data_IF_552001270701
#
_entry.id   IF_552001270701
#
_cell.length_a   1.000
_cell.length_b   1.000
_cell.length_c   1.000
_cell.angle_alpha   90.00
_cell.angle_beta   90.00
_cell.angle_gamma   90.00
#
_symmetry.space_group_name_H-M   'P 1'
#
loop_
_entity.id
_entity.type
_entity.pdbx_description
1 polymer ?
#
# COMPACT_ATOMS: atom_id res chain seq x y z
N UNK A 1 -21.89 -27.48 -9.98
CA UNK A 1 -22.87 -27.19 -11.44
C UNK A 1 -22.95 -26.36 -11.89
N UNK A 2 -22.22 -24.77 -12.63
CA UNK A 2 -22.36 -24.12 -13.01
C UNK A 2 -21.59 -23.95 -14.01
N UNK A 3 -21.64 -24.18 -15.81
CA UNK A 3 -20.79 -24.06 -16.55
C UNK A 3 -20.36 -22.76 -17.29
N UNK A 4 -18.90 -22.80 -17.69
CA UNK A 4 -17.94 -21.33 -18.35
C UNK A 4 -17.72 -22.48 -19.36
N UNK A 5 -18.47 -21.38 -20.25
CA UNK A 5 -18.31 -21.75 -21.82
C UNK A 5 -18.12 -20.44 -22.33
N UNK A 6 -17.27 -19.58 -22.66
CA UNK A 6 -16.64 -19.28 -24.25
C UNK A 6 -15.77 -18.35 -24.80
N UNK A 7 -15.12 -19.64 -25.57
CA UNK A 7 -14.16 -19.11 -26.60
C UNK A 7 -14.27 -18.33 -27.30
N UNK A 8 -14.16 -17.10 -27.63
CA UNK A 8 -14.71 -16.05 -29.11
C UNK A 8 -12.94 -16.12 -29.98
N UNK A 9 -13.39 -16.78 -31.15
CA UNK A 9 -12.39 -16.35 -32.29
C UNK A 9 -12.30 -14.70 -32.44
N UNK A 10 -11.01 -14.54 -33.20
CA UNK A 10 -10.20 -13.67 -33.51
C UNK A 10 -10.33 -13.68 -34.96
N UNK A 11 -11.20 -12.48 -35.22
CA UNK A 11 -11.57 -12.27 -36.59
C UNK A 11 -11.52 -10.89 -37.02
N UNK A 12 -10.25 -10.67 -38.06
CA UNK A 12 -9.88 -9.70 -39.09
C UNK A 12 -10.12 -8.82 -38.53
N UNK A 13 -9.40 -7.52 -38.53
CA UNK A 13 -9.28 -6.08 -38.83
C UNK A 13 -8.31 -5.42 -40.22
N UNK A 14 -9.16 -4.92 -41.41
CA UNK A 14 -8.91 -4.20 -42.57
C UNK A 14 -7.96 -2.72 -41.91
N UNK A 15 -7.24 -2.38 -42.82
CA UNK A 15 -6.16 -1.26 -42.03
C UNK A 15 -6.76 0.20 -42.18
N UNK A 16 -6.47 1.24 -41.38
CA UNK A 16 -6.88 2.89 -41.37
C UNK A 16 -6.18 3.73 -41.91
N UNK A 17 -6.93 4.55 -43.08
CA UNK A 17 -6.38 5.60 -44.05
C UNK A 17 -5.43 6.34 -43.19
N UNK A 18 -4.59 7.11 -43.38
CA UNK A 18 -3.43 8.20 -42.59
C UNK A 18 -4.19 9.89 -43.34
N UNK A 19 -3.25 10.74 -42.70
CA UNK A 19 -3.41 12.09 -43.33
C UNK A 19 -4.20 12.91 -42.87
N UNK A 20 -4.28 14.90 -42.52
CA UNK A 20 -3.13 15.41 -42.74
C UNK A 20 -3.47 16.50 -41.65
N UNK A 21 -2.58 17.48 -41.57
CA UNK A 21 -1.76 18.30 -40.93
C UNK A 21 -2.55 19.39 -40.21
N UNK A 22 -2.26 20.37 -39.30
CA UNK A 22 -1.60 21.78 -38.78
C UNK A 22 -3.26 22.78 -38.93
N UNK A 23 -3.64 23.17 -37.43
CA UNK A 23 -3.68 24.24 -37.37
C UNK A 23 -3.19 25.10 -36.03
N UNK A 24 -1.98 25.62 -35.82
CA UNK A 24 -1.73 27.15 -35.05
C UNK A 24 -3.09 27.97 -34.54
N UNK A 25 -3.56 28.30 -33.32
CA UNK A 25 -3.49 28.92 -33.15
C UNK A 25 -3.09 29.97 -31.99
N UNK A 26 -2.81 31.41 -32.32
CA UNK A 26 -1.81 32.17 -31.45
C UNK A 26 -3.46 33.27 -31.30
N UNK A 27 -4.07 33.07 -29.84
CA UNK A 27 -4.59 33.95 -29.21
C UNK A 27 -3.57 35.38 -28.40
N UNK A 28 -2.97 36.36 -28.94
CA UNK A 28 -2.76 37.68 -27.94
C UNK A 28 -4.12 38.12 -27.21
N UNK A 29 -4.24 38.37 -25.77
CA UNK A 29 -5.00 39.49 -25.47
C UNK A 29 -4.17 40.70 -24.57
N UNK A 30 -3.94 41.83 -24.65
CA UNK A 30 -4.15 43.19 -24.16
C UNK A 30 -4.92 43.49 -23.03
N UNK A 31 -5.00 43.59 -22.15
CA UNK A 31 -6.59 44.12 -21.12
C UNK A 31 -5.74 45.39 -20.67
N UNK A 32 -6.65 46.32 -21.28
CA UNK A 32 -6.25 48.01 -21.01
C UNK A 32 -7.39 48.08 -19.66
N UNK A 33 -6.65 48.72 -18.61
CA UNK A 33 -7.07 49.19 -17.03
C UNK A 33 -8.03 50.41 -17.36
N UNK A 34 -9.52 50.38 -16.74
CA UNK A 34 -10.31 51.80 -16.22
C UNK A 34 -11.13 51.24 -15.56
N UNK A 35 -11.85 50.67 -14.43
CA UNK A 35 -12.12 52.18 -13.61
C UNK A 35 -13.91 52.50 -13.45
N UNK A 36 -14.06 51.78 -12.50
CA UNK A 36 -15.36 52.30 -11.46
C UNK A 36 -15.94 51.22 -10.93
N UNK A 37 -16.36 51.32 -9.41
CA UNK A 37 -16.68 51.00 -8.20
C UNK A 37 -17.65 49.87 -8.30
N UNK A 38 -17.93 48.87 -8.08
CA UNK A 38 -19.23 48.55 -7.33
C UNK A 38 -18.50 47.39 -5.99
N UNK A 39 -19.15 48.08 -4.82
CA UNK A 39 -19.06 47.61 -3.60
C UNK A 39 -20.27 45.79 -3.72
N UNK A 40 -19.44 45.16 -4.07
CA UNK A 40 -20.43 43.62 -3.99
C UNK A 40 -19.10 42.74 -2.69
N UNK A 41 -20.50 42.69 -1.43
CA UNK A 41 -20.30 42.18 -0.16
C UNK A 41 -20.23 40.80 -0.87
N UNK A 42 -18.69 40.38 -1.40
CA UNK A 42 -18.69 38.72 -1.95
C UNK A 42 -18.85 37.88 -0.63
N UNK A 43 -20.07 37.08 -0.46
CA UNK A 43 -19.61 35.94 0.66
C UNK A 43 -18.31 35.29 0.23
N UNK A 44 -17.03 35.22 1.02
CA UNK A 44 -16.07 34.46 1.13
C UNK A 44 -16.64 33.01 1.48
N UNK A 45 -16.70 32.31 -0.25
CA UNK A 45 -17.39 30.95 0.11
C UNK A 45 -16.17 30.66 1.63
N UNK A 46 -16.52 29.72 2.27
CA UNK A 46 -15.68 28.26 3.12
C UNK A 46 -14.68 27.99 2.48
N UNK A 47 -13.61 28.04 2.17
CA UNK A 47 -12.65 26.64 1.39
C UNK A 47 -13.21 25.30 1.38
N UNK A 48 -13.70 25.20 0.76
CA UNK A 48 -14.02 23.54 0.68
C UNK A 48 -12.79 22.45 1.17
N UNK A 49 -13.12 21.55 1.76
CA UNK A 49 -11.88 20.83 1.97
C UNK A 49 -10.80 20.40 1.08
N UNK A 50 -11.06 20.65 0.00
CA UNK A 50 -10.73 20.08 -0.96
C UNK A 50 -9.11 19.91 -1.35
N UNK A 51 -7.97 21.02 -1.00
CA UNK A 51 -7.05 21.33 -1.09
C UNK A 51 -5.92 20.01 -0.45
N UNK A 52 -6.65 19.19 0.85
CA UNK A 52 -5.33 18.26 1.14
C UNK A 52 -4.82 16.89 -0.25
N UNK A 53 -4.95 17.22 -1.17
CA UNK A 53 -4.65 16.26 -2.57
C UNK A 53 -3.68 16.67 -3.62
N UNK A 54 -2.64 16.16 -3.15
CA UNK A 54 -1.44 17.18 -4.46
C UNK A 54 -0.27 17.75 -4.31
N UNK A 55 0.36 17.67 -3.44
CA UNK A 55 1.69 18.60 -3.13
C UNK A 55 2.76 17.68 -2.82
N UNK A 56 2.96 16.49 -3.65
CA UNK A 56 3.71 15.59 -3.23
C UNK A 56 5.43 16.07 -3.18
N UNK A 57 5.27 15.98 -1.47
CA UNK A 57 6.58 15.71 -0.72
C UNK A 57 6.61 14.43 -0.39
N UNK A 58 7.79 13.69 -0.94
CA UNK A 58 8.10 12.23 -0.25
C UNK A 58 8.81 12.17 1.40
N UNK A 59 8.54 11.44 1.62
CA UNK A 59 9.22 10.93 3.20
C UNK A 59 10.28 9.94 2.90
N UNK A 60 11.08 9.89 4.37
CA UNK A 60 12.28 9.31 4.28
C UNK A 60 11.54 8.59 5.86
N UNK A 61 12.41 7.03 5.78
CA UNK A 61 11.73 6.29 6.77
C UNK A 61 12.84 6.35 7.77
N UNK A 62 12.94 6.34 8.83
CA UNK A 62 14.01 5.88 9.91
C UNK A 62 14.56 5.24 9.73
N UNK A 63 14.60 3.51 9.50
CA UNK A 63 15.76 2.31 9.83
C UNK A 63 14.67 1.71 8.79
N UNK A 64 14.83 0.31 8.50
CA UNK A 64 14.35 -0.58 7.69
C UNK A 64 12.82 -0.60 8.36
N UNK A 65 11.62 -0.53 7.85
CA UNK A 65 10.39 -1.08 8.10
C UNK A 65 9.84 -2.02 7.53
N UNK A 66 9.52 -2.87 8.39
CA UNK A 66 9.16 -4.60 8.26
C UNK A 66 7.77 -4.80 8.89
N UNK A 67 6.65 -4.31 8.04
CA UNK A 67 5.14 -4.29 8.55
C UNK A 67 4.20 -4.90 7.94
N UNK A 68 3.78 -5.06 9.23
CA UNK A 68 2.47 -5.59 8.82
C UNK A 68 1.18 -5.09 8.73
N UNK A 69 0.09 -5.02 8.34
CA UNK A 69 -1.08 -4.09 8.53
C UNK A 69 -2.08 -5.45 9.14
N UNK A 70 -2.86 -5.22 9.79
CA UNK A 70 -4.00 -6.01 10.47
C UNK A 70 -5.38 -5.36 10.81
N UNK A 71 -6.57 -5.86 10.53
CA UNK A 71 -7.73 -5.13 10.89
C UNK A 71 -8.89 -5.03 9.94
N UNK A 72 -9.75 -5.30 10.68
CA UNK A 72 -11.25 -6.15 10.58
C UNK A 72 -11.76 -5.30 8.50
N UNK A 73 -12.38 -6.41 8.17
CA UNK A 73 -12.64 -6.36 6.59
C UNK A 73 -13.24 -5.16 6.25
N UNK A 74 -12.99 -4.43 5.40
CA UNK A 74 -13.70 -3.10 5.13
C UNK A 74 -12.80 -2.06 6.43
N UNK A 75 -12.27 -1.82 7.24
CA UNK A 75 -11.56 -1.13 7.98
C UNK A 75 -10.67 -0.28 6.77
N UNK A 76 -10.25 -0.13 5.97
CA UNK A 76 -9.32 0.34 4.87
C UNK A 76 -7.55 -0.22 4.98
N UNK A 77 -6.72 -0.80 4.82
CA UNK A 77 -5.89 -1.81 5.37
C UNK A 77 -5.27 -1.16 3.71
N UNK A 78 -6.14 -1.75 2.69
CA UNK A 78 -5.18 -1.60 1.38
C UNK A 78 -4.88 0.01 0.89
N UNK A 79 -6.05 1.01 1.15
CA UNK A 79 -5.72 2.26 1.66
C UNK A 79 -4.33 2.82 1.93
N UNK A 80 -4.32 2.13 3.13
CA UNK A 80 -3.28 2.60 4.21
C UNK A 80 -1.37 1.94 3.55
N UNK A 81 -1.54 0.67 3.14
CA UNK A 81 -0.86 0.40 2.27
C UNK A 81 -0.48 1.74 1.23
N UNK A 82 -1.24 1.88 0.33
CA UNK A 82 -1.43 2.19 -1.07
C UNK A 82 -0.96 3.68 -0.74
N UNK A 83 -1.09 4.33 0.45
CA UNK A 83 -0.78 5.45 0.73
C UNK A 83 0.47 5.85 1.35
N UNK A 84 0.93 4.36 2.66
CA UNK A 84 2.24 4.67 2.67
C UNK A 84 3.02 4.37 1.79
N UNK A 85 2.86 3.39 0.51
CA UNK A 85 4.00 3.36 -0.64
C UNK A 85 3.92 4.09 -1.20
N UNK A 86 2.99 5.05 -1.33
CA UNK A 86 3.16 6.59 -2.09
C UNK A 86 4.30 7.53 -1.52
N UNK A 87 3.95 7.56 -0.04
CA UNK A 87 4.21 8.71 0.65
C UNK A 87 6.02 8.32 0.82
N UNK A 88 6.41 7.07 1.03
CA UNK A 88 7.48 6.28 1.24
C UNK A 88 8.72 5.68 0.02
N UNK A 89 8.71 6.11 -0.32
CA UNK A 89 9.71 5.40 -1.89
C UNK A 89 10.68 4.43 -1.40
N UNK A 90 10.53 4.10 -0.30
CA UNK A 90 11.69 3.61 0.50
C UNK A 90 11.16 2.02 0.83
N UNK A 91 9.80 2.14 0.70
CA UNK A 91 8.72 0.97 0.97
C UNK A 91 8.37 0.48 0.12
N UNK A 92 8.09 -1.12 -0.13
CA UNK A 92 7.49 -2.32 -1.23
C UNK A 92 6.53 -3.04 -0.60
N UNK A 93 5.56 -3.00 -1.22
CA UNK A 93 4.59 -4.26 -1.02
C UNK A 93 5.17 -5.57 -1.39
N UNK A 94 4.90 -6.47 -0.15
CA UNK A 94 5.79 -8.18 -0.72
C UNK A 94 3.87 -9.12 -0.29
N UNK A 95 3.15 -9.24 -1.35
CA UNK A 95 1.68 -9.81 -1.50
C UNK A 95 1.87 -11.12 -1.69
N UNK A 96 1.54 -11.71 -0.93
CA UNK A 96 1.42 -13.38 -1.02
C UNK A 96 0.40 -14.20 -1.72
N UNK A 97 -0.46 -13.18 -2.22
CA UNK A 97 -1.13 -13.47 -3.30
C UNK A 97 -0.98 -12.89 -5.07
N UNK A 98 -0.01 -12.13 -5.25
CA UNK A 98 0.79 -11.71 -5.99
C UNK A 98 2.07 -12.60 -6.37
N UNK A 99 2.48 -13.03 -5.61
CA UNK A 99 3.71 -13.70 -5.97
C UNK A 99 3.24 -15.16 -5.94
N UNK A 100 2.08 -15.77 -5.84
CA UNK A 100 1.40 -16.97 -5.89
C UNK A 100 1.40 -16.73 -7.46
N UNK A 101 0.66 -15.45 -7.93
CA UNK A 101 -0.04 -15.46 -9.46
C UNK A 101 1.05 -15.43 -10.25
N UNK A 102 2.64 -14.66 -9.86
CA UNK A 102 3.44 -14.24 -10.76
C UNK A 102 4.38 -15.71 -10.57
N UNK A 103 4.56 -16.45 -9.50
CA UNK A 103 5.22 -17.75 -9.94
C UNK A 103 4.23 -19.04 -10.63
N UNK A 104 3.15 -18.63 -10.72
CA UNK A 104 2.59 -19.69 -11.89
C UNK A 104 2.64 -19.03 -12.99
N UNK A 105 2.36 -17.81 -13.07
CA UNK A 105 2.62 -17.40 -14.55
C UNK A 105 3.57 -17.71 -15.24
N UNK A 106 5.13 -17.41 -14.49
CA UNK A 106 6.51 -18.08 -15.20
C UNK A 106 6.40 -18.82 -14.65
N UNK A 107 5.77 -19.93 -14.49
CA UNK A 107 6.12 -21.52 -14.22
C UNK A 107 6.88 -21.78 -13.39
N UNK A 108 7.31 -21.38 -12.11
CA UNK A 108 8.47 -21.60 -11.34
C UNK A 108 8.12 -23.33 -11.10
N UNK A 109 9.08 -23.81 -10.07
CA UNK A 109 8.94 -25.04 -9.26
C UNK A 109 7.89 -24.73 -8.71
N UNK A 110 7.62 -23.95 -7.46
CA UNK A 110 7.48 -23.73 -6.71
C UNK A 110 5.79 -22.92 -7.19
N UNK A 111 5.57 -22.36 -8.18
CA UNK A 111 4.28 -21.78 -8.91
C UNK A 111 3.61 -23.18 -9.69
N UNK A 112 4.19 -23.95 -10.48
CA UNK A 112 3.86 -25.65 -10.96
C UNK A 112 3.10 -25.94 -9.36
N UNK A 113 4.18 -26.36 -8.92
CA UNK A 113 3.31 -27.05 -7.15
C UNK A 113 2.05 -26.54 -6.63
N UNK A 114 1.89 -25.31 -6.40
CA UNK A 114 1.49 -24.58 -6.54
C UNK A 114 -0.31 -24.02 -7.46
N UNK A 115 0.25 -24.17 -8.30
CA UNK A 115 -1.07 -24.22 -9.39
C UNK A 115 -1.67 -25.80 -9.08
N UNK A 116 -0.93 -26.84 -9.28
CA UNK A 116 -1.77 -27.79 -9.19
C UNK A 116 -2.19 -28.53 -7.43
N UNK A 117 -1.77 -27.69 -6.57
CA UNK A 117 -2.43 -28.01 -5.50
C UNK A 117 -4.04 -26.58 -5.66
N UNK A 118 -3.76 -26.01 -6.14
CA UNK A 118 -5.29 -25.13 -6.27
C UNK A 118 -6.18 -25.55 -7.15
N UNK A 119 -5.79 -26.41 -8.34
CA UNK A 119 -6.41 -26.73 -9.43
C UNK A 119 -7.01 -27.64 -8.40
N UNK A 120 -6.55 -28.61 -7.30
CA UNK A 120 -7.07 -30.11 -7.31
C UNK A 120 -7.98 -29.41 -6.29
N UNK A 121 -8.41 -28.02 -5.91
CA UNK A 121 -9.39 -27.59 -4.64
C UNK A 121 -8.99 -27.38 -3.77
N UNK A 122 -7.43 -27.80 -2.97
CA UNK A 122 -6.74 -27.75 -2.14
C UNK A 122 -6.24 -26.27 -1.44
N UNK A 123 -6.47 -26.15 -0.49
CA UNK A 123 -5.81 -25.00 0.26
C UNK A 123 -3.79 -25.13 0.02
N UNK A 124 -3.34 -23.36 -0.61
CA UNK A 124 -1.97 -23.95 -0.76
C UNK A 124 -1.53 -23.77 0.56
N UNK A 125 -0.46 -24.75 1.12
CA UNK A 125 0.05 -24.81 2.43
C UNK A 125 1.00 -23.90 3.01
N UNK A 126 0.93 -23.17 4.33
CA UNK A 126 1.94 -22.24 4.35
C UNK A 126 3.33 -22.06 4.49
N UNK A 127 3.78 -23.47 4.77
CA UNK A 127 5.18 -23.44 4.10
C UNK A 127 5.29 -23.01 2.80
N UNK A 128 4.61 -23.26 1.53
CA UNK A 128 4.56 -22.69 0.37
C UNK A 128 4.97 -21.46 0.29
N UNK A 129 3.91 -20.98 1.13
CA UNK A 129 3.76 -19.36 0.61
C UNK A 129 4.99 -18.64 1.96
N UNK A 130 5.28 -19.15 2.73
CA UNK A 130 6.70 -18.98 3.30
C UNK A 130 7.87 -18.87 2.67
N UNK A 131 7.85 -19.92 1.61
CA UNK A 131 9.19 -19.93 1.13
C UNK A 131 8.91 -18.83 -0.07
N UNK A 132 8.17 -18.49 -0.78
CA UNK A 132 7.51 -17.80 -1.74
C UNK A 132 8.04 -16.08 -1.29
N UNK A 133 7.46 -16.05 -0.22
CA UNK A 133 8.38 -14.79 0.77
C UNK A 133 9.82 -14.67 0.70
N UNK A 134 9.99 -15.70 1.15
CA UNK A 134 11.54 -15.56 1.45
C UNK A 134 12.52 -15.75 0.68
N UNK A 135 12.03 -16.47 -0.54
CA UNK A 135 12.51 -16.21 -2.25
C UNK A 135 12.66 -14.87 -2.42
N UNK A 136 11.71 -13.94 -2.33
CA UNK A 136 11.42 -12.62 -2.89
C UNK A 136 12.20 -11.62 -1.82
N UNK A 137 12.21 -12.28 -0.84
CA UNK A 137 13.42 -11.31 0.00
C UNK A 137 14.55 -11.19 -0.10
N UNK A 138 15.35 -12.49 -0.29
CA UNK A 138 16.29 -12.74 -0.45
C UNK A 138 17.11 -12.37 -2.38
N UNK A 139 15.86 -12.55 -3.11
CA UNK A 139 16.03 -12.19 -4.39
C UNK A 139 16.69 -10.30 -4.80
N UNK A 140 15.82 -9.86 -3.75
CA UNK A 140 16.22 -8.25 -3.11
C UNK A 140 17.22 -7.69 -2.48
N UNK A 141 17.99 -8.88 -2.00
CA UNK A 141 19.15 -8.68 -1.03
C UNK A 141 18.76 -8.41 0.52
N UNK A 142 17.10 -8.55 0.99
CA UNK A 142 16.44 -7.71 1.99
C UNK A 142 17.23 -9.01 3.12
N UNK A 143 17.76 -9.95 2.65
CA UNK A 143 17.90 -11.37 3.69
C UNK A 143 19.32 -11.98 3.25
N UNK A 144 19.90 -12.07 4.15
CA UNK A 144 21.33 -12.66 4.49
C UNK A 144 21.79 -13.80 4.78
N UNK A 145 22.64 -14.39 4.81
CA UNK A 145 22.95 -15.76 5.11
C UNK A 145 23.72 -15.43 6.48
N UNK A 146 23.28 -15.42 7.64
CA UNK A 146 23.74 -15.83 9.16
C UNK A 146 25.70 -16.32 9.02
N UNK A 147 26.41 -16.35 8.02
CA UNK A 147 27.55 -16.24 8.06
C UNK A 147 28.36 -16.99 6.41
N UNK A 148 29.27 -16.23 6.33
CA UNK A 148 30.20 -16.54 5.37
C UNK A 148 31.09 -17.82 6.11
N UNK A 149 30.98 -19.10 5.31
CA UNK A 149 31.96 -19.59 6.27
C UNK A 149 33.30 -18.93 6.08
N UNK A 150 34.15 -18.70 7.22
CA UNK A 150 35.38 -18.81 7.52
C UNK A 150 36.47 -19.43 6.98
N UNK A 151 36.90 -19.23 5.73
CA UNK A 151 37.63 -19.81 4.79
C UNK A 151 38.93 -19.84 6.06
N UNK A 152 38.73 -20.85 5.92
CA UNK A 152 40.36 -21.88 6.79
C UNK A 152 41.22 -21.59 5.76
N UNK A 153 42.28 -21.66 5.52
CA UNK A 153 43.30 -21.54 4.64
C UNK A 153 43.86 -23.34 4.50
N UNK A 154 43.06 -23.80 3.94
CA UNK A 154 43.34 -25.41 3.69
C UNK A 154 42.95 -25.64 2.40
N UNK A 155 43.86 -25.25 1.56
CA UNK A 155 44.70 -25.44 -0.17
C UNK A 155 43.58 -26.56 -0.41
N UNK A 156 42.12 -26.69 -1.17
CA UNK A 156 42.26 -27.66 -2.11
C UNK A 156 41.19 -27.12 -3.42
N UNK A 157 41.56 -26.60 -4.69
CA UNK A 157 40.60 -26.01 -5.49
C UNK A 157 39.63 -26.76 -6.09
N UNK A 158 38.38 -26.56 -5.15
CA UNK A 158 36.77 -26.67 -5.41
C UNK A 158 37.08 -25.74 -6.86
N UNK A 159 36.81 -26.05 -8.44
CA UNK A 159 36.17 -25.11 -8.72
C UNK A 159 35.44 -24.50 -8.45
N UNK A 160 35.07 -22.87 -8.44
CA UNK A 160 34.57 -22.23 -8.38
C UNK A 160 33.56 -22.40 -9.91
N UNK A 161 32.40 -22.73 -9.47
CA UNK A 161 31.04 -23.02 -10.08
C UNK A 161 30.33 -21.53 -9.34
N UNK A 162 29.83 -20.16 -10.19
CA UNK A 162 28.94 -19.22 -9.27
C UNK A 162 27.56 -20.29 -8.58
N UNK A 163 27.70 -20.55 -8.01
CA UNK A 163 26.38 -20.89 -7.09
C UNK A 163 25.09 -21.31 -7.88
N UNK A 164 25.15 -22.30 -8.28
CA UNK A 164 23.74 -22.68 -9.31
C UNK A 164 23.06 -23.53 -8.09
N UNK A 165 22.19 -22.53 -7.49
CA UNK A 165 21.26 -22.95 -6.61
C UNK A 165 20.66 -23.62 -7.37
N UNK A 166 20.00 -25.05 -7.03
CA UNK A 166 19.23 -25.87 -7.29
C UNK A 166 18.16 -25.76 -6.83
N UNK A 167 17.24 -25.14 -7.95
CA UNK A 167 15.64 -24.98 -7.40
C UNK A 167 15.02 -26.06 -6.59
N UNK A 168 15.47 -26.72 -7.41
CA UNK A 168 14.99 -28.03 -6.91
C UNK A 168 15.02 -29.12 -5.59
N UNK A 169 16.06 -28.32 -4.81
CA UNK A 169 16.64 -29.11 -3.78
C UNK A 169 15.81 -28.70 -2.34
N UNK A 170 15.17 -27.45 -2.76
CA UNK A 170 14.52 -26.72 -1.48
C UNK A 170 12.69 -27.36 -1.94
N UNK A 171 12.63 -28.12 -2.59
CA UNK A 171 10.94 -28.53 -2.42
C UNK A 171 10.64 -29.29 -1.47
N UNK A 172 11.44 -30.39 -0.76
CA UNK A 172 11.32 -31.21 0.15
C UNK A 172 11.62 -31.85 1.43
N UNK A 173 12.37 -30.21 1.99
CA UNK A 173 12.72 -29.89 3.61
C UNK A 173 11.93 -29.50 4.95
N UNK A 174 10.76 -30.65 5.51
CA UNK A 174 10.08 -29.73 6.56
C UNK A 174 10.86 -29.11 7.26
N UNK A 175 11.97 -28.98 7.28
CA UNK A 175 12.63 -27.77 8.32
C UNK A 175 13.46 -27.07 8.46
N UNK A 176 12.72 -25.20 8.17
CA UNK A 176 13.47 -24.19 7.78
C UNK A 176 14.38 -24.09 9.18
N UNK A 177 14.02 -24.69 9.80
CA UNK A 177 14.45 -24.45 11.40
C UNK A 177 16.04 -24.90 11.58
N UNK A 178 16.34 -25.74 10.76
CA UNK A 178 17.80 -26.37 10.99
C UNK A 178 19.33 -25.74 10.73
N UNK A 179 19.16 -24.62 10.06
CA UNK A 179 20.00 -23.47 9.78
C UNK A 179 20.85 -22.51 10.90
N UNK A 180 21.70 -22.79 11.57
CA UNK A 180 22.02 -22.46 12.96
C UNK A 180 22.38 -21.32 13.45
N UNK A 181 21.54 -20.36 13.31
CA UNK A 181 21.24 -18.49 13.16
C UNK A 181 20.23 -18.52 12.51
N UNK A 182 19.29 -17.31 12.08
CA UNK A 182 18.09 -17.06 12.42
C UNK A 182 19.05 -15.86 11.21
N UNK A 183 18.10 -15.76 9.73
CA UNK A 183 19.01 -14.82 8.62
C UNK A 183 19.27 -13.90 9.19
N UNK A 184 19.80 -12.83 8.53
CA UNK A 184 20.45 -11.44 8.75
C UNK A 184 19.47 -10.84 8.20
N UNK A 185 18.69 -9.53 8.66
CA UNK A 185 18.30 -8.41 7.81
C UNK A 185 19.28 -7.18 8.03
N UNK A 186 18.35 -6.54 6.83
CA UNK A 186 19.31 -5.20 6.33
C UNK A 186 18.64 -4.42 7.32
N UNK A 187 19.24 -3.22 7.82
CA UNK A 187 18.78 -1.97 8.35
C UNK A 187 18.45 -0.87 7.77
N UNK A 188 19.21 -0.69 6.66
CA UNK A 188 18.65 0.02 5.10
C UNK A 188 17.63 0.30 5.23
N UNK A 189 16.93 1.45 5.17
CA UNK A 189 15.64 1.40 4.95
C UNK A 189 14.97 1.28 3.33
N UNK A 190 15.88 1.00 2.87
CA UNK A 190 15.58 0.65 1.06
C UNK A 190 15.07 -0.51 1.44
N UNK A 191 15.47 -1.67 2.53
CA UNK A 191 15.14 -3.00 2.43
C UNK A 191 13.65 -3.16 3.43
N UNK A 192 12.65 -1.67 3.16
CA UNK A 192 11.28 -1.66 3.87
C UNK A 192 10.14 -3.00 2.82
N UNK A 193 9.54 -3.33 3.80
CA UNK A 193 7.80 -3.26 3.18
C UNK A 193 7.29 -3.97 3.99
N UNK A 194 6.17 -3.84 3.62
CA UNK A 194 4.40 -4.16 3.94
C UNK A 194 4.45 -5.33 3.56
N UNK A 195 4.15 -6.30 4.21
CA UNK A 195 3.80 -7.80 4.12
C UNK A 195 2.05 -7.55 4.05
N UNK A 196 1.50 -8.04 3.00
CA UNK A 196 -0.06 -7.78 2.71
C UNK A 196 -0.33 -9.72 2.38
N UNK A 197 -1.03 -9.98 3.09
CA UNK A 197 -1.89 -10.88 3.10
C UNK A 197 -1.31 -12.24 3.65
N UNK A 198 -0.47 -12.23 3.96
CA UNK A 198 0.44 -13.32 5.27
C UNK A 198 0.98 -12.13 6.51
N UNK A 199 1.20 -12.89 7.89
CA UNK A 199 0.25 -14.00 8.36
C UNK A 199 -1.05 -13.63 8.71
N UNK A 200 -1.93 -14.70 8.64
CA UNK A 200 -3.54 -14.49 9.05
C UNK A 200 -3.74 -14.88 10.79
N UNK A 201 -3.00 -16.08 11.01
CA UNK A 201 -2.71 -16.67 11.84
C UNK A 201 -1.47 -16.83 13.09
N UNK A 202 -1.45 -16.90 14.14
CA UNK A 202 -0.87 -16.80 15.05
C UNK A 202 -0.08 -18.23 15.05
N UNK A 203 0.23 -19.28 13.97
CA UNK A 203 1.00 -20.37 13.37
C UNK A 203 1.79 -19.53 12.37
N UNK A 204 0.93 -18.80 11.44
CA UNK A 204 1.92 -18.47 10.23
C UNK A 204 2.60 -17.52 10.83
N UNK A 205 2.58 -16.22 11.78
CA UNK A 205 3.43 -15.24 12.46
C UNK A 205 4.23 -16.39 13.23
N UNK A 206 4.24 -17.27 14.30
CA UNK A 206 5.18 -18.06 14.81
C UNK A 206 6.08 -18.73 13.96
N UNK A 207 6.19 -18.85 13.00
CA UNK A 207 6.55 -19.63 11.32
C UNK A 207 8.23 -18.31 11.35
N UNK A 208 6.82 -17.06 10.42
CA UNK A 208 7.13 -16.00 9.99
C UNK A 208 8.58 -15.56 10.98
N UNK A 209 7.88 -15.59 12.17
CA UNK A 209 9.17 -14.61 12.99
C UNK A 209 10.45 -15.67 13.30
N UNK A 210 10.40 -16.30 13.14
CA UNK A 210 12.18 -16.96 13.26
C UNK A 210 12.82 -16.90 11.96
N UNK A 211 12.18 -16.01 10.72
CA UNK A 211 12.81 -16.55 9.57
C UNK A 211 12.87 -14.94 9.15
N UNK A 212 11.96 -13.99 9.69
CA UNK A 212 11.62 -12.37 9.90
C UNK A 212 11.43 -11.49 10.51
N UNK A 213 12.42 -11.03 11.04
CA UNK A 213 11.97 -10.45 12.75
C UNK A 213 11.03 -9.00 11.92
N UNK A 214 9.98 -9.28 12.85
CA UNK A 214 8.42 -8.25 12.15
C UNK A 214 8.91 -6.89 12.97
N UNK A 215 9.14 -5.63 12.77
CA UNK A 215 9.07 -4.76 13.46
C UNK A 215 8.01 -3.82 13.94
N UNK A 216 7.30 -3.89 13.13
CA UNK A 216 5.81 -2.86 13.08
C UNK A 216 4.79 -4.09 12.79
N UNK A 217 4.04 -3.93 13.54
CA UNK A 217 2.39 -4.62 13.63
C UNK A 217 1.32 -3.17 13.43
N UNK A 218 0.67 -2.99 12.73
CA UNK A 218 -0.51 -1.93 12.59
C UNK A 218 -1.68 -2.53 12.68
N UNK A 219 -2.55 -2.37 13.93
CA UNK A 219 -3.86 -3.06 14.02
C UNK A 219 -5.09 -1.32 14.04
N UNK A 220 -5.39 -1.40 12.18
CA UNK A 220 -6.20 -0.51 12.07
C UNK A 220 -7.26 -0.94 13.15
N UNK A 221 -8.13 0.26 13.75
CA UNK A 221 -9.39 0.07 14.72
C UNK A 221 -9.92 1.57 14.10
N UNK A 222 -11.38 1.08 13.66
CA UNK A 222 -12.56 1.55 12.67
C UNK A 222 -13.53 1.45 13.56
N UNK A 223 -14.53 2.21 14.18
CA UNK A 223 -16.11 1.52 14.86
C UNK A 223 -16.27 0.56 13.30
N UNK A 224 -17.51 -0.32 14.03
CA UNK A 224 -18.33 -1.16 13.00
C UNK A 224 -19.30 -0.60 12.38
N UNK A 225 -19.66 0.75 12.72
CA UNK A 225 -20.94 1.16 12.00
C UNK A 225 -20.24 2.12 10.47
N UNK A 226 -19.12 2.99 10.79
CA UNK A 226 -18.42 3.55 9.97
C UNK A 226 -17.80 2.29 8.93
N UNK A 227 -17.51 1.32 9.16
CA UNK A 227 -17.43 0.22 8.25
C UNK A 227 -18.50 -0.29 7.32
N UNK A 228 -19.36 -0.74 8.14
CA UNK A 228 -20.85 -0.89 7.28
C UNK A 228 -21.08 0.17 6.50
N UNK A 229 -20.62 1.59 6.84
CA UNK A 229 -21.00 2.90 5.89
C UNK A 229 -20.24 2.55 4.35
N UNK A 230 -18.97 2.15 5.01
CA UNK A 230 -18.07 2.29 3.84
C UNK A 230 -17.94 1.04 2.97
N UNK A 231 -18.58 -0.27 3.18
CA UNK A 231 -19.00 -1.56 2.15
C UNK A 231 -20.11 -1.18 1.78
N UNK A 232 -21.41 -0.19 2.17
CA UNK A 232 -22.33 0.21 1.58
C UNK A 232 -22.16 1.11 0.25
N UNK A 233 -21.27 1.99 0.95
CA UNK A 233 -21.08 3.03 -0.21
C UNK A 233 -19.95 2.01 -1.42
N UNK A 234 -19.31 1.28 -1.17
CA UNK A 234 -18.13 0.26 -2.13
C UNK A 234 -18.69 0.40 -3.46
N UNK A 235 -18.33 1.18 -4.69
CA UNK A 235 -18.19 0.30 -6.15
C UNK A 235 -16.70 -0.12 -6.65
N UNK A 236 -17.04 -1.13 -7.49
CA UNK A 236 -15.77 -1.84 -8.41
C UNK A 236 -16.08 -1.24 -10.02
N UNK A 237 -14.99 -1.04 -10.54
CA UNK A 237 -14.85 -1.44 -11.86
C UNK A 237 -14.58 -2.80 -11.97
N UNK A 238 -15.20 -3.64 -12.39
CA UNK A 238 -14.87 -5.23 -12.69
C UNK A 238 -13.79 -5.94 -13.37
N UNK A 239 -13.77 -5.24 -14.34
CA UNK A 239 -12.47 -5.23 -15.79
C UNK A 239 -11.32 -5.18 -14.93
N UNK A 240 -11.13 -4.01 -14.08
CA UNK A 240 -9.61 -3.17 -13.41
C UNK A 240 -9.71 -3.59 -11.83
N UNK A 241 -10.85 -4.24 -11.51
CA UNK A 241 -10.98 -4.30 -9.90
C UNK A 241 -10.60 -2.72 -9.29
N UNK A 242 -10.80 -1.58 -9.95
CA UNK A 242 -10.36 -0.65 -9.27
C UNK A 242 -11.72 -0.54 -8.21
N UNK A 243 -11.06 0.37 -7.07
CA UNK A 243 -12.38 0.57 -6.29
C UNK A 243 -12.77 2.11 -5.86
N UNK A 244 -14.13 2.21 -5.70
CA UNK A 244 -14.75 3.86 -5.76
C UNK A 244 -15.10 3.74 -3.70
N UNK A 245 -15.44 4.56 -3.11
CA UNK A 245 -16.40 5.19 -2.24
C UNK A 245 -17.24 6.15 -2.44
N UNK A 246 -18.41 5.76 -2.18
CA UNK A 246 -19.46 7.50 -2.70
C UNK A 246 -18.83 8.68 -1.86
N UNK A 247 -18.31 7.98 -0.60
CA UNK A 247 -17.88 8.99 0.27
C UNK A 247 -17.02 9.53 0.39
N UNK A 248 -15.91 9.14 0.20
CA UNK A 248 -14.42 9.63 0.73
C UNK A 248 -13.42 9.43 -0.58
N UNK A 249 -13.96 8.06 -1.59
CA UNK A 249 -13.00 8.38 -3.24
C UNK A 249 -14.24 8.32 -4.10
N UNK A 250 -14.95 9.05 -4.27
CA UNK A 250 -16.32 8.91 -5.50
C UNK A 250 -15.79 9.28 -6.86
N UNK A 251 -16.39 8.26 -7.83
CA UNK A 251 -15.96 8.52 -8.62
C UNK A 251 -16.26 9.98 -9.30
N UNK A 252 -15.21 10.86 -10.45
CA UNK A 252 -15.89 12.30 -10.72
C UNK A 252 -17.03 11.96 -11.60
N UNK A 253 -17.75 10.90 -12.24
CA UNK A 253 -18.77 11.11 -12.52
C UNK A 253 -19.34 9.50 -11.65
N UNK A 254 -21.03 9.51 -11.28
CA UNK A 254 -21.50 9.08 -10.36
C UNK A 254 -21.86 7.84 -11.05
N UNK A 255 -21.36 6.76 -10.64
CA UNK A 255 -21.71 5.58 -11.20
C UNK A 255 -20.46 4.95 -12.50
N UNK A 256 -19.54 5.53 -12.90
CA UNK A 256 -18.71 5.66 -14.20
C UNK A 256 -16.91 5.07 -13.42
N UNK A 257 -16.53 4.28 -14.16
CA UNK A 257 -15.22 4.61 -13.70
C UNK A 257 -14.27 5.73 -14.85
N UNK A 258 -13.48 6.45 -12.95
CA UNK A 258 -12.86 7.87 -13.98
C UNK A 258 -11.29 7.36 -15.54
N UNK A 259 -11.59 6.09 -15.29
CA UNK A 259 -10.15 5.89 -16.73
C UNK A 259 -10.85 5.33 -17.22
N UNK A 260 -12.05 4.58 -17.43
CA UNK A 260 -12.52 4.07 -19.01
C UNK A 260 -13.75 4.04 -19.33
N UNK A 261 -14.60 4.62 -18.40
CA UNK A 261 -16.11 5.33 -18.66
C UNK A 261 -17.13 4.20 -18.36
N UNK A 262 -16.31 2.69 -17.98
CA UNK A 262 -17.43 2.23 -17.82
C UNK A 262 -18.34 2.08 -16.83
N UNK A 263 -19.72 1.03 -16.45
CA UNK A 263 -20.24 1.04 -15.45
C UNK A 263 -19.82 0.44 -14.48
N UNK A 264 -19.82 0.82 -13.14
CA UNK A 264 -19.51 0.70 -11.63
C UNK A 264 -20.21 -0.34 -11.56
N UNK A 265 -20.30 -1.37 -10.65
CA UNK A 265 -21.12 -2.36 -9.62
C UNK A 265 -21.05 -2.44 -8.53
N UNK A 266 -21.60 -3.03 -7.66
CA UNK A 266 -21.29 -3.40 -5.93
C UNK A 266 -21.13 -4.58 -6.32
N UNK A 267 -19.99 -4.87 -5.65
CA UNK A 267 -20.17 -6.26 -5.04
C UNK A 267 -21.42 -7.05 -4.54
N UNK A 268 -21.75 -8.41 -4.68
CA UNK A 268 -22.85 -9.51 -4.05
C UNK A 268 -22.06 -9.52 -2.66
N UNK A 269 -21.27 -9.70 -2.26
CA UNK A 269 -20.87 -9.88 -1.03
C UNK A 269 -20.92 -8.65 -0.11
N UNK A 270 -21.58 -7.35 -0.56
CA UNK A 270 -21.59 -6.52 -0.03
C UNK A 270 -22.61 -6.23 0.93
N UNK A 271 -22.86 -7.01 2.17
CA UNK A 271 -24.63 -6.92 2.30
C UNK A 271 -23.68 -7.40 4.39
N UNK A 272 -24.21 -6.82 5.41
CA UNK A 272 -23.72 -6.63 6.68
C UNK A 272 -23.83 -8.27 7.02
N UNK A 273 -24.62 -8.96 6.90
CA UNK A 273 -24.73 -10.81 7.27
C UNK A 273 -22.94 -11.53 6.52
N UNK A 274 -23.00 -10.76 5.24
CA UNK A 274 -21.68 -11.14 4.93
C UNK A 274 -20.54 -10.62 5.84
N UNK A 275 -20.71 -9.46 5.73
CA UNK A 275 -19.51 -8.44 6.67
C UNK A 275 -19.48 -9.29 8.12
N UNK A 276 -20.55 -10.01 9.02
CA UNK A 276 -20.25 -10.05 9.89
C UNK A 276 -20.01 -11.50 10.40
N UNK A 277 -20.08 -12.24 9.27
CA UNK A 277 -19.56 -13.81 9.55
C UNK A 277 -17.84 -13.48 8.98
N UNK A 278 -17.28 -12.54 8.24
CA UNK A 278 -16.22 -11.97 7.54
C UNK A 278 -15.51 -11.28 9.70
N UNK A 279 -15.79 -10.72 9.88
CA UNK A 279 -15.82 -10.44 11.42
C UNK A 279 -15.65 -10.88 11.92
N UNK A 280 -16.13 -12.27 12.45
CA UNK A 280 -16.35 -13.57 13.45
C UNK A 280 -14.98 -14.09 12.85
N UNK A 281 -15.02 -14.46 11.46
CA UNK A 281 -13.67 -15.43 11.24
C UNK A 281 -12.24 -14.35 11.13
N UNK A 282 -12.50 -13.06 11.04
CA UNK A 282 -11.61 -12.10 11.60
C UNK A 282 -11.05 -12.14 13.17
N UNK A 283 -12.29 -11.73 13.95
CA UNK A 283 -11.98 -12.01 15.60
C UNK A 283 -10.85 -13.45 15.92
N UNK A 284 -11.95 -14.62 15.61
CA UNK A 284 -11.06 -16.21 15.38
C UNK A 284 -9.96 -16.39 15.32
N UNK A 285 -9.31 -15.21 14.10
CA UNK A 285 -7.82 -15.58 13.74
C UNK A 285 -6.89 -14.58 13.80
N UNK A 286 -7.28 -13.38 14.00
CA UNK A 286 -6.69 -12.42 13.92
C UNK A 286 -6.51 -11.63 15.16
N UNK A 287 -7.65 -11.73 16.39
CA UNK A 287 -7.28 -11.29 17.80
C UNK A 287 -5.86 -12.44 18.49
N UNK A 288 -5.80 -13.97 18.62
CA UNK A 288 -4.66 -14.92 18.69
C UNK A 288 -3.17 -14.09 18.10
N UNK A 289 -3.58 -13.58 17.09
CA UNK A 289 -2.38 -13.08 15.76
C UNK A 289 -2.00 -11.53 16.52
N UNK A 290 -2.77 -10.83 16.88
CA UNK A 290 -2.69 -9.38 17.31
C UNK A 290 -1.74 -9.61 19.32
N UNK A 291 -2.35 -10.30 19.53
CA UNK A 291 -1.73 -10.49 20.94
C UNK A 291 -0.38 -11.21 20.84
N UNK A 292 -0.30 -12.48 19.88
CA UNK A 292 1.35 -12.97 19.61
C UNK A 292 2.00 -11.04 19.41
N UNK A 293 1.64 -10.59 18.50
CA UNK A 293 2.82 -9.15 18.53
C UNK A 293 2.91 -8.33 19.73
N UNK A 294 1.68 -8.32 20.49
CA UNK A 294 1.37 -7.25 21.91
C UNK A 294 2.21 -7.62 22.70
N UNK A 295 2.57 -9.18 22.61
CA UNK A 295 3.90 -10.00 23.56
C UNK A 295 5.15 -9.46 23.06
N UNK A 296 5.54 -8.98 21.48
CA UNK A 296 6.75 -8.86 20.96
C UNK A 296 7.02 -7.58 21.41
N UNK A 297 6.42 -6.96 22.12
CA UNK A 297 6.42 -5.03 21.98
C UNK A 297 6.26 -4.38 20.65
N UNK A 298 5.47 -5.24 19.05
CA UNK A 298 5.64 -4.65 18.16
C UNK A 298 4.25 -4.12 17.58
N UNK A 299 3.32 -4.32 18.22
CA UNK A 299 1.84 -4.34 17.77
C UNK A 299 1.58 -2.20 18.53
N UNK A 300 1.37 -1.96 17.22
CA UNK A 300 1.03 -0.47 17.47
C UNK A 300 -0.62 -0.72 16.79
N UNK A 301 -1.58 -0.12 17.66
CA UNK A 301 -3.05 0.53 17.20
C UNK A 301 -3.10 1.57 16.99
N UNK A 302 -3.43 1.66 16.02
CA UNK A 302 -4.45 3.41 15.41
C UNK A 302 -5.83 3.15 15.12
N UNK A 303 -6.27 4.41 15.84
CA UNK A 303 -7.83 4.59 16.10
C UNK A 303 -8.10 5.56 15.01
N UNK A 304 -9.30 5.60 14.12
CA UNK A 304 -9.85 6.71 13.73
C UNK A 304 -10.83 6.29 12.50
N UNK A 305 -11.71 7.59 12.07
CA UNK A 305 -12.51 7.52 11.45
C UNK A 305 -12.66 6.96 9.85
N UNK A 306 -11.89 7.64 9.58
CA UNK A 306 -11.13 7.79 7.92
C UNK A 306 -9.53 7.74 7.57
N UNK A 307 -9.61 7.28 6.57
CA UNK A 307 -8.46 7.05 6.15
C UNK A 307 -7.39 8.85 6.17
N UNK A 308 -7.61 9.70 6.61
CA UNK A 308 -7.32 10.92 6.30
C UNK A 308 -6.52 11.33 7.99
N UNK A 309 -7.82 10.79 8.91
CA UNK A 309 -6.80 10.75 10.61
C UNK A 309 -6.04 9.43 10.71
N UNK A 310 -5.67 9.01 9.97
CA UNK A 310 -5.14 7.75 10.25
C UNK A 310 -3.90 7.53 9.35
N UNK A 311 -3.76 8.01 8.37
CA UNK A 311 -2.67 8.59 7.42
C UNK A 311 -1.37 9.18 8.10
N UNK A 312 -1.95 10.23 8.90
CA UNK A 312 -0.73 11.32 8.72
C UNK A 312 -0.43 10.47 10.31
N UNK A 313 -0.58 9.73 11.33
CA UNK A 313 -0.14 8.93 12.58
C UNK A 313 0.49 8.20 12.23
N UNK A 314 0.17 7.28 11.01
CA UNK A 314 0.94 6.01 10.72
C UNK A 314 2.24 6.69 9.96
N UNK A 315 2.62 7.89 9.31
CA UNK A 315 3.89 8.93 8.72
C UNK A 315 4.72 8.70 9.96
N UNK A 316 4.10 9.48 10.83
CA UNK A 316 4.91 9.57 12.00
C UNK A 316 5.14 8.95 12.99
N UNK A 317 5.23 7.55 12.90
CA UNK A 317 5.24 6.31 13.63
C UNK A 317 6.45 5.97 12.89
N UNK A 318 6.82 6.04 11.25
CA UNK A 318 7.92 5.44 10.46
C UNK A 318 8.77 6.56 10.05
N UNK A 319 8.23 7.71 9.98
CA UNK A 319 9.22 8.56 9.39
C UNK A 319 10.65 9.24 10.28
N UNK A 320 11.60 9.32 9.48
CA UNK A 320 13.01 9.51 10.17
C UNK A 320 12.88 11.09 10.72
N UNK A 321 11.96 11.76 9.96
CA UNK A 321 11.98 13.10 10.39
C UNK A 321 10.77 13.85 10.76
N UNK A 322 10.21 14.05 11.75
CA UNK A 322 8.52 14.32 12.35
C UNK A 322 8.27 15.68 11.99
N UNK A 323 9.61 17.00 12.63
CA UNK A 323 9.43 18.18 12.29
C UNK A 323 8.68 19.12 11.48
N UNK A 324 8.41 17.77 9.98
CA UNK A 324 7.68 18.49 8.92
C UNK A 324 6.38 18.45 9.37
N UNK A 325 5.59 17.44 9.88
CA UNK A 325 4.14 17.44 10.12
C UNK A 325 3.86 18.11 11.26
N UNK A 326 4.48 18.31 12.62
CA UNK A 326 4.48 19.40 13.55
C UNK A 326 3.80 20.86 13.14
N UNK A 327 4.56 21.27 12.15
CA UNK A 327 3.84 22.73 11.48
C UNK A 327 2.72 23.34 10.62
N UNK A 328 1.94 22.19 10.09
CA UNK A 328 0.59 21.99 9.91
C UNK A 328 -0.08 21.60 11.09
N UNK A 329 0.05 21.37 12.10
CA UNK A 329 -1.15 21.65 13.30
C UNK A 329 -0.78 23.31 13.90
N UNK A 330 0.07 23.30 13.87
CA UNK A 330 0.37 24.82 14.54
C UNK A 330 -0.51 25.96 13.25
N UNK A 331 -0.33 25.70 12.27
CA UNK A 331 -1.10 26.77 11.26
C UNK A 331 -2.29 26.32 11.38
N UNK A 332 -3.20 25.24 11.32
CA UNK A 332 -4.53 24.87 11.83
C UNK A 332 -4.96 25.62 13.29
N UNK A 333 -4.23 25.59 14.11
CA UNK A 333 -4.36 26.51 15.73
C UNK A 333 -4.53 27.83 15.56
N UNK A 334 -3.14 28.60 14.44
CA UNK A 334 -2.99 29.78 14.59
C UNK A 334 -4.50 30.50 13.73
N UNK A 335 -4.74 29.80 12.55
CA UNK A 335 -6.03 30.50 11.94
C UNK A 335 -7.54 30.02 13.20
N UNK A 336 -7.40 28.80 13.38
CA UNK A 336 -8.85 28.92 14.60
C UNK A 336 -8.82 29.82 15.59
N UNK A 337 -7.49 30.23 16.05
CA UNK A 337 -7.41 31.21 17.19
C UNK A 337 -7.82 32.86 16.57
N UNK A 338 -8.02 32.83 15.20
CA UNK A 338 -7.94 34.35 14.68
C UNK A 338 -7.11 34.86 14.65
N UNK A 339 -5.79 34.46 13.68
CA UNK A 339 -4.89 35.11 13.48
C UNK A 339 -4.83 36.61 12.43
N UNK A 340 -5.78 36.96 13.07
CA UNK A 340 -5.93 38.78 12.81
C UNK A 340 -6.41 39.98 13.87
N UNK A 341 -5.53 39.95 14.48
CA UNK A 341 -5.71 40.86 15.59
C UNK A 341 -4.24 41.13 16.37
N UNK A 342 -3.73 42.94 15.58
CA UNK A 342 -2.75 43.94 16.13
C UNK A 342 -1.05 43.03 15.86
N UNK A 343 -0.62 43.58 14.63
CA UNK A 343 0.39 44.58 14.63
C UNK A 343 1.33 44.75 13.82
N UNK A 344 0.56 46.04 12.92
CA UNK A 344 1.52 46.77 11.96
C UNK A 344 2.32 47.14 12.54
N UNK A 345 3.77 46.63 12.42
CA UNK A 345 4.65 47.17 12.79
C UNK A 345 5.66 46.05 12.49
N UNK A 346 6.45 45.06 11.50
CA UNK A 346 7.26 44.16 11.44
C UNK A 346 7.13 44.14 9.72
N UNK A 347 6.70 44.41 8.96
CA UNK A 347 6.30 44.22 7.51
C UNK A 347 7.48 44.55 6.58
N UNK A 348 8.33 43.87 7.11
CA UNK A 348 10.29 44.02 5.89
C UNK A 348 10.82 43.48 6.83
N UNK A 349 11.00 41.70 6.12
CA UNK A 349 11.52 41.09 5.98
C UNK A 349 11.07 39.77 5.51
N UNK A 350 10.08 39.40 5.34
CA UNK A 350 9.54 38.43 4.22
C UNK A 350 9.01 38.90 2.86
N UNK A 351 9.53 39.51 2.39
CA UNK A 351 9.28 40.10 1.23
C UNK A 351 10.64 39.49 0.21
N UNK A 352 11.41 38.62 0.55
CA UNK A 352 12.74 38.12 -0.61
C UNK A 352 12.47 36.88 -0.44
N UNK A 353 11.61 36.03 0.14
CA UNK A 353 11.09 34.43 -0.07
C UNK A 353 10.54 34.36 -1.31
N UNK A 354 9.79 34.82 -1.53
CA UNK A 354 8.45 34.66 -2.78
C UNK A 354 8.64 35.42 -4.17
N UNK A 355 9.81 35.57 -4.01
CA UNK A 355 10.27 36.02 -6.11
C UNK A 355 11.30 34.95 -6.62
N UNK A 356 11.57 33.77 -5.91
CA UNK A 356 12.57 33.07 -6.93
C UNK A 356 12.28 32.04 -6.84
N UNK A 357 11.00 31.63 -6.99
CA UNK A 357 10.13 30.31 -7.78
C UNK A 357 8.95 30.94 -7.96
N UNK A 358 8.52 31.40 -9.86
CA UNK A 358 7.54 31.02 -10.36
C UNK A 358 8.01 30.48 -11.94
#
# INVERSE_FOLDING_TARGET
MIHISNTKQIDHMHPLPSINRGTKVSFVNRVQISGHKHFAINYLHRPSPTIYTSIGVTMRLRRAARIILVGAPGVGKGTQAERLLQRFPQLSAISSGDLLRDNVKNRTPLGIKAESTIKSGSLVPDAMILRLILHELKTRGWLFPTSTPTMTLASSAISASPFEYDTDSYVEQPSLAEASSPPQTSEDPSASFILDGFPRTVEQASQLDSLIPINLVVSLKTPASVILERIAGRWVHAPSGRVYNTTFHAPKVAGLDDITGEKLTKRPDDCEETWRTRLKKFEETSEPLLEHYARRGVLWEVQGNSSDEISPKLYQEVAEDVSYLQGFGAWRGWWERGGFASHRRQFTLYRLFSFLFF
#
